data_IF_582010423439
#
_entry.id   IF_582010423439
#
_cell.length_a   1.000
_cell.length_b   1.000
_cell.length_c   1.000
_cell.angle_alpha   90.00
_cell.angle_beta   90.00
_cell.angle_gamma   90.00
#
_symmetry.space_group_name_H-M   'P 1'
#
loop_
_entity.id
_entity.type
_entity.pdbx_description
1 polymer ?
#
# COMPACT_ATOMS: atom_id res chain seq x y z
N UNK A 1 3.54 6.42 26.42
CA UNK A 1 2.82 5.88 25.24
C UNK A 1 3.19 7.05 23.57
N UNK A 2 3.87 5.87 22.34
CA UNK A 2 3.18 6.50 21.31
C UNK A 2 1.96 6.85 20.91
N UNK A 3 1.85 8.38 20.19
CA UNK A 3 0.54 9.06 19.91
C UNK A 3 0.43 8.70 18.37
N UNK A 4 -0.38 8.05 18.06
CA UNK A 4 -0.94 8.11 16.31
C UNK A 4 -2.16 9.03 16.44
N UNK A 5 -1.46 9.70 14.85
CA UNK A 5 -2.24 10.59 14.30
C UNK A 5 -2.66 10.18 12.90
N UNK A 6 -4.02 10.17 12.12
CA UNK A 6 -4.01 9.64 10.98
C UNK A 6 -2.99 10.50 9.64
N UNK A 7 -3.05 10.35 9.03
CA UNK A 7 -2.29 11.23 8.09
C UNK A 7 -3.24 11.39 6.66
N UNK A 8 -3.70 10.19 5.89
CA UNK A 8 -4.53 10.13 4.67
C UNK A 8 -4.48 8.94 5.09
N UNK A 9 -5.53 8.28 3.67
CA UNK A 9 -5.89 6.77 3.01
C UNK A 9 -5.29 6.65 2.12
N UNK A 10 -5.35 5.51 1.80
CA UNK A 10 -4.72 4.99 0.49
C UNK A 10 -5.38 3.57 0.08
N UNK A 11 -6.09 3.93 -1.45
CA UNK A 11 -7.11 2.75 -1.81
C UNK A 11 -6.66 1.76 -2.67
N UNK A 12 -6.54 0.46 -2.24
CA UNK A 12 -6.01 -0.68 -2.73
C UNK A 12 -6.99 -0.80 -4.34
N UNK A 13 -6.13 -1.36 -5.35
CA UNK A 13 -6.62 -2.35 -6.10
C UNK A 13 -6.13 -3.71 -6.38
N UNK A 14 -6.50 -4.38 -7.07
CA UNK A 14 -5.77 -5.59 -7.75
C UNK A 14 -5.25 -5.41 -9.47
N UNK A 15 -4.03 -5.87 -9.89
CA UNK A 15 -3.09 -4.83 -10.73
C UNK A 15 -2.34 -5.70 -11.26
N UNK A 16 -2.43 -6.37 -12.06
CA UNK A 16 -1.28 -6.75 -13.00
C UNK A 16 -2.05 -8.39 -14.05
N UNK A 17 -1.57 -9.25 -14.34
CA UNK A 17 -1.10 -10.49 -15.07
C UNK A 17 -1.77 -11.55 -14.85
N UNK A 18 -3.26 -11.97 -14.91
CA UNK A 18 -3.13 -13.73 -14.23
C UNK A 18 -2.78 -14.63 -15.02
N UNK A 19 -1.66 -15.03 -14.57
CA UNK A 19 -0.29 -15.63 -14.53
C UNK A 19 -0.67 -17.19 -13.67
N UNK A 20 -1.55 -17.50 -13.34
CA UNK A 20 -1.80 -18.27 -11.73
C UNK A 20 -0.66 -17.44 -10.61
N UNK A 21 0.42 -16.05 -10.42
CA UNK A 21 0.89 -16.19 -9.88
C UNK A 21 0.22 -14.60 -9.09
N UNK A 22 0.60 -15.02 -8.00
CA UNK A 22 0.27 -13.69 -6.71
C UNK A 22 1.41 -13.09 -6.49
N UNK A 23 2.02 -12.01 -6.42
CA UNK A 23 3.12 -11.31 -5.75
C UNK A 23 2.85 -10.75 -4.86
N UNK A 24 3.56 -10.70 -3.34
CA UNK A 24 3.10 -9.76 -1.71
C UNK A 24 4.18 -9.43 -1.50
N UNK A 25 4.29 -8.86 -0.30
CA UNK A 25 5.07 -8.36 0.58
C UNK A 25 6.12 -9.46 1.80
N UNK A 26 6.66 -8.97 2.06
CA UNK A 26 7.64 -10.06 3.16
C UNK A 26 6.38 -9.66 4.36
N UNK A 27 6.60 -10.84 5.28
CA UNK A 27 5.83 -11.73 6.40
C UNK A 27 5.73 -10.12 7.51
N UNK A 28 4.83 -9.88 8.07
CA UNK A 28 4.43 -8.45 9.06
C UNK A 28 4.29 -7.15 8.10
N UNK A 29 4.30 -7.19 6.66
CA UNK A 29 4.31 -6.42 6.17
C UNK A 29 2.28 -5.45 6.38
N UNK A 30 2.29 -4.77 5.97
CA UNK A 30 0.93 -4.44 5.95
C UNK A 30 0.13 -4.98 4.43
N UNK A 31 0.90 -4.98 3.45
CA UNK A 31 1.02 -4.87 2.42
C UNK A 31 0.05 -6.79 2.20
N UNK A 32 0.89 -7.77 3.08
CA UNK A 32 1.07 -8.74 2.97
C UNK A 32 -0.55 -9.06 3.43
N UNK A 33 -0.78 -8.43 4.49
CA UNK A 33 -2.09 -8.27 5.38
C UNK A 33 -3.22 -8.15 4.14
N UNK A 34 -3.19 -7.16 3.55
CA UNK A 34 -4.19 -6.66 2.95
C UNK A 34 -4.28 -7.82 1.22
N UNK A 35 -3.39 -8.15 1.27
CA UNK A 35 -2.99 -9.60 0.30
C UNK A 35 -4.13 -10.51 0.11
N UNK A 36 -3.88 -11.15 1.67
CA UNK A 36 -4.49 -12.29 2.07
C UNK A 36 -6.09 -12.34 2.23
N UNK A 37 -6.09 -11.19 2.92
CA UNK A 37 -7.30 -10.66 2.63
C UNK A 37 -7.99 -10.36 1.70
N UNK A 38 -8.05 -9.96 0.84
CA UNK A 38 -8.33 -9.72 -0.57
C UNK A 38 -8.46 -11.46 -1.39
N UNK A 39 -7.23 -11.91 -1.42
CA UNK A 39 -7.25 -13.52 -1.92
C UNK A 39 -8.40 -14.70 -1.38
N UNK A 40 -9.06 -14.24 0.22
CA UNK A 40 -9.59 -14.89 0.82
C UNK A 40 -11.24 -14.33 0.57
N UNK A 41 -11.32 -13.19 0.44
CA UNK A 41 -12.52 -12.31 0.09
C UNK A 41 -13.04 -13.05 -1.18
N UNK A 42 -12.06 -13.26 -1.84
CA UNK A 42 -12.43 -13.20 -3.31
C UNK A 42 -12.59 -14.74 -3.96
N UNK A 43 -12.06 -15.53 -3.09
CA UNK A 43 -11.86 -17.00 -3.18
C UNK A 43 -10.79 -17.13 -4.06
N UNK A 44 -10.25 -16.64 -4.11
CA UNK A 44 -8.89 -16.81 -4.91
C UNK A 44 -7.71 -17.65 -4.30
N UNK A 45 -7.46 -18.78 -5.00
CA UNK A 45 -6.22 -19.62 -4.58
C UNK A 45 -5.13 -19.54 -5.81
N UNK A 46 -4.28 -18.65 -5.65
CA UNK A 46 -2.78 -18.59 -6.73
C UNK A 46 -2.24 -19.99 -6.74
N UNK A 47 -1.66 -20.48 -7.89
CA UNK A 47 -1.09 -21.14 -8.24
C UNK A 47 0.42 -21.17 -7.13
N UNK A 48 1.26 -20.06 -7.58
CA UNK A 48 2.24 -19.79 -7.11
C UNK A 48 2.30 -18.14 -6.39
N UNK A 49 2.89 -18.53 -5.06
CA UNK A 49 2.75 -16.88 -4.32
C UNK A 49 4.34 -16.79 -4.39
N UNK A 50 4.51 -15.61 -4.88
CA UNK A 50 5.83 -14.82 -4.62
C UNK A 50 6.46 -14.01 -3.52
N UNK A 51 7.40 -14.16 -2.69
CA UNK A 51 7.08 -12.91 -2.02
C UNK A 51 8.34 -11.99 -2.02
N UNK A 52 8.32 -10.75 -2.27
CA UNK A 52 9.67 -9.58 -1.94
C UNK A 52 9.46 -8.76 -1.60
N UNK A 53 10.42 -7.73 -1.00
CA UNK A 53 10.60 -7.47 0.09
C UNK A 53 10.44 -5.94 0.29
N UNK A 54 10.17 -5.37 -1.20
CA UNK A 54 9.57 -3.53 -1.07
C UNK A 54 8.81 -3.58 -2.55
N UNK A 55 8.22 -2.42 -2.30
CA UNK A 55 6.91 -2.29 -3.06
C UNK A 55 7.84 -1.92 -4.65
N UNK A 56 8.65 -1.04 -4.61
CA UNK A 56 9.56 -1.52 -6.11
C UNK A 56 9.20 -2.41 -6.70
N UNK A 57 9.98 -3.71 -6.50
CA UNK A 57 9.96 -5.07 -7.32
C UNK A 57 8.64 -5.41 -7.10
N UNK A 58 7.38 -4.63 -6.45
CA UNK A 58 6.47 -5.59 -6.36
C UNK A 58 5.59 -4.90 -7.90
N UNK A 59 5.79 -3.54 -8.02
CA UNK A 59 5.27 -2.86 -8.96
C UNK A 59 5.76 -2.91 -10.46
N UNK A 60 7.43 -3.13 -10.10
CA UNK A 60 8.17 -3.90 -11.88
C UNK A 60 7.76 -5.09 -11.75
N UNK A 61 7.81 -6.28 -11.34
CA UNK A 61 7.13 -7.61 -11.51
C UNK A 61 5.41 -7.57 -12.46
N UNK A 62 4.60 -6.33 -11.87
CA UNK A 62 3.70 -6.31 -12.05
C UNK A 62 3.50 -5.89 -13.31
N UNK A 63 4.45 -4.54 -13.91
CA UNK A 63 4.34 -4.31 -15.10
C UNK A 63 4.92 -4.95 -15.86
N UNK A 64 5.98 -6.12 -15.44
CA UNK A 64 6.73 -6.77 -16.65
C UNK A 64 5.75 -8.23 -16.68
N UNK A 65 4.42 -7.95 -16.32
CA UNK A 65 3.82 -9.12 -16.88
C UNK A 65 4.06 -10.74 -16.34
N UNK A 66 4.43 -10.68 -15.24
CA UNK A 66 4.97 -11.77 -13.56
C UNK A 66 4.02 -12.71 -12.99
N UNK A 67 2.65 -11.50 -12.61
CA UNK A 67 1.90 -11.98 -12.03
C UNK A 67 0.77 -10.83 -11.20
N UNK A 68 0.21 -10.89 -10.63
CA UNK A 68 -0.98 -10.15 -9.99
C UNK A 68 -0.41 -9.72 -8.27
N UNK A 69 -0.90 -8.27 -8.52
CA UNK A 69 -0.75 -8.13 -6.68
C UNK A 69 -1.33 -6.89 -6.06
N UNK A 70 -1.69 -6.64 -5.28
CA UNK A 70 -2.45 -5.54 -4.61
C UNK A 70 -1.59 -4.45 -4.71
N UNK A 71 -1.66 -3.45 -5.16
CA UNK A 71 -0.85 -1.86 -4.91
C UNK A 71 -2.14 -0.81 -5.00
N UNK A 72 -1.45 0.17 -4.38
CA UNK A 72 -2.39 1.50 -4.32
C UNK A 72 -2.69 2.15 -6.30
N UNK A 73 -3.87 2.32 -6.05
CA UNK A 73 -4.58 3.16 -6.83
C UNK A 73 -3.79 4.35 -7.72
N UNK A 74 -3.07 5.10 -6.59
CA UNK A 74 -2.30 5.53 -7.22
C UNK A 74 -0.48 5.56 -7.83
N UNK A 75 -0.27 4.75 -8.04
CA UNK A 75 0.86 4.07 -8.88
C UNK A 75 0.87 4.18 -10.39
N UNK A 76 1.38 4.52 -10.99
CA UNK A 76 1.59 4.28 -12.41
C UNK A 76 1.94 3.02 -12.80
N UNK A 77 1.05 2.60 -13.67
CA UNK A 77 0.67 0.72 -13.84
C UNK A 77 1.50 0.21 -15.56
N UNK A 78 1.59 1.70 -15.72
CA UNK A 78 1.83 1.64 -17.48
C UNK A 78 0.56 1.20 -18.30
N UNK A 79 0.76 -0.02 -18.71
CA UNK A 79 0.08 -1.18 -19.49
C UNK A 79 -0.74 -2.40 -18.64
N UNK A 80 -0.49 -2.66 -17.38
CA UNK A 80 -0.88 -3.44 -16.68
C UNK A 80 -2.35 -3.44 -16.08
N UNK A 81 -3.23 -4.50 -16.20
CA UNK A 81 -4.44 -4.22 -16.12
C UNK A 81 -4.62 -3.98 -15.14
N UNK A 82 -5.91 -3.25 -14.14
CA UNK A 82 -6.08 -2.72 -12.95
C UNK A 82 -7.38 -3.29 -12.89
N UNK A 83 -8.05 -3.81 -11.72
CA UNK A 83 -9.87 -3.93 -10.99
C UNK A 83 -9.67 -3.31 -9.70
N UNK A 84 -10.51 -2.34 -9.45
CA UNK A 84 -11.16 -1.72 -7.90
C UNK A 84 -11.76 -2.87 -7.22
N UNK A 85 -10.97 -3.32 -6.48
CA UNK A 85 -11.38 -4.47 -4.90
C UNK A 85 -12.64 -4.05 -3.87
N UNK A 86 -13.02 -2.48 -4.31
CA UNK A 86 -14.22 -2.39 -3.39
C UNK A 86 -13.40 -1.27 -2.17
N UNK A 87 -14.19 -0.66 -1.24
CA UNK A 87 -13.48 0.90 -0.41
C UNK A 87 -13.50 -0.25 0.86
N UNK A 88 -13.39 -1.24 1.00
CA UNK A 88 -12.97 -2.19 2.41
C UNK A 88 -11.52 -2.29 2.69
N UNK A 89 -11.13 -2.35 1.16
CA UNK A 89 -9.47 -2.16 1.26
C UNK A 89 -8.55 -0.82 1.13
N UNK A 90 -9.44 -0.15 1.83
CA UNK A 90 -9.07 1.28 2.01
C UNK A 90 -7.96 1.26 3.20
N UNK A 91 -6.48 1.38 3.22
CA UNK A 91 -5.66 1.49 4.46
C UNK A 91 -5.41 2.90 4.58
N UNK A 92 -5.04 3.23 5.97
CA UNK A 92 -4.79 4.56 6.73
C UNK A 92 -2.97 4.79 6.79
N UNK A 93 -2.23 5.45 6.41
CA UNK A 93 -1.31 5.99 6.93
C UNK A 93 -1.52 6.76 8.49
N UNK A 94 -0.63 6.27 9.01
CA UNK A 94 -0.55 7.05 10.55
C UNK A 94 1.02 7.88 10.58
N UNK A 95 0.95 9.25 11.34
CA UNK A 95 2.18 9.17 12.01
C UNK A 95 1.94 8.70 13.67
N UNK A 96 3.26 8.41 13.74
CA UNK A 96 3.72 7.65 14.94
C UNK A 96 4.49 8.87 15.46
N UNK A 97 4.20 8.88 16.96
CA UNK A 97 5.33 10.13 17.88
C UNK A 97 5.65 9.33 18.68
N UNK A 98 6.40 10.03 19.43
CA UNK A 98 6.55 10.00 21.04
C UNK A 98 6.62 11.18 21.64
N UNK A 99 5.74 11.63 22.31
CA UNK A 99 5.20 13.15 22.36
C UNK A 99 6.70 13.40 23.16
N UNK A 100 7.22 12.77 23.91
CA UNK A 100 8.13 13.43 25.37
C UNK A 100 9.71 13.46 24.59
N UNK A 101 9.51 13.33 23.00
CA UNK A 101 10.96 13.49 22.45
C UNK A 101 11.07 15.16 22.48
N UNK A 102 11.68 15.75 22.74
CA UNK A 102 12.02 17.24 22.27
C UNK A 102 13.17 17.65 21.73
N UNK A 103 12.64 18.29 20.35
CA UNK A 103 14.04 18.74 19.87
C UNK A 103 13.81 20.11 18.84
N UNK A 104 14.64 21.13 18.57
CA UNK A 104 14.36 22.34 18.20
C UNK A 104 13.12 22.37 17.28
N UNK A 105 13.40 21.37 15.85
CA UNK A 105 12.54 21.55 14.74
C UNK A 105 11.22 20.83 14.36
N UNK A 106 10.93 19.79 15.89
CA UNK A 106 9.93 18.80 16.09
C UNK A 106 8.57 19.27 14.45
N UNK A 107 8.13 20.35 15.46
CA UNK A 107 6.82 20.87 15.17
C UNK A 107 6.96 21.74 13.99
N UNK A 108 8.41 22.46 13.42
CA UNK A 108 8.08 22.73 11.53
C UNK A 108 7.97 21.75 10.99
N UNK A 109 9.05 20.29 11.34
CA UNK A 109 9.11 18.63 10.85
C UNK A 109 7.27 18.47 10.56
N UNK A 110 6.73 18.50 11.71
CA UNK A 110 5.32 17.82 11.93
C UNK A 110 4.14 18.53 11.02
N UNK A 111 4.65 19.72 11.12
CA UNK A 111 3.93 20.74 10.18
C UNK A 111 3.63 20.64 8.79
N UNK A 112 4.99 20.08 8.07
CA UNK A 112 5.19 19.98 6.83
C UNK A 112 4.97 18.58 6.37
N UNK A 113 4.96 17.39 7.08
CA UNK A 113 4.20 16.10 7.02
C UNK A 113 2.84 16.12 7.06
N UNK A 114 2.20 17.04 7.88
CA UNK A 114 0.56 16.95 7.53
C UNK A 114 0.31 17.88 6.43
N UNK A 115 1.10 18.89 6.02
CA UNK A 115 0.87 19.67 5.08
C UNK A 115 1.17 18.75 2.95
N UNK A 116 2.10 18.12 3.26
CA UNK A 116 2.21 17.35 2.08
C UNK A 116 1.10 15.94 2.19
N UNK A 117 0.74 15.41 3.31
CA UNK A 117 -0.05 14.49 3.63
C UNK A 117 -1.44 14.59 2.89
N UNK A 118 -1.68 16.25 3.59
CA UNK A 118 -3.22 16.82 2.92
C UNK A 118 -2.91 16.77 1.43
N UNK A 119 -2.20 17.81 1.02
CA UNK A 119 -1.64 17.55 -0.90
C UNK A 119 -2.30 16.61 -1.15
N UNK A 120 -1.59 15.38 -0.69
CA UNK A 120 -1.57 14.07 -1.70
C UNK A 120 -3.28 13.45 -1.88
N UNK A 121 -4.28 14.42 -0.61
CA UNK A 121 -5.56 13.64 -1.10
C UNK A 121 -6.21 14.61 -1.70
N UNK A 122 -5.94 16.31 -2.20
CA UNK A 122 -6.48 16.63 -3.12
C UNK A 122 -6.55 16.53 -4.07
N UNK A 123 -4.96 15.95 -4.41
CA UNK A 123 -4.83 15.37 -5.91
C UNK A 123 -5.62 14.04 -6.53
N UNK A 124 -6.21 13.24 -5.42
CA UNK A 124 -6.99 12.26 -6.03
C UNK A 124 -8.46 12.18 -6.72
#
# INVERSE_FOLDING_TARGET
>A
GAVRTTLCTDQLIAAGWSTGTWITREEGSGMRYYTTAYLQAAGISPQHMMTVNNNAMLLALVQQGVGQALLSDQVALGNAPAQAIGPQFQRHFYLLQNPTANWPHKQAMLDKIVEAARASEVTR
#
